data_IF_363520421024
#
_entry.id   IF_363520421024
#
_cell.length_a   1.000
_cell.length_b   1.000
_cell.length_c   1.000
_cell.angle_alpha   90.00
_cell.angle_beta   90.00
_cell.angle_gamma   90.00
#
_symmetry.space_group_name_H-M   'P 1'
#
loop_
_entity.id
_entity.type
_entity.pdbx_description
1 polymer ?
#
# COMPACT_ATOMS: atom_id res chain seq x y z
N UNK A 1 22.78 -4.92 -16.59
CA UNK A 1 21.74 -5.24 -15.65
C UNK A 1 20.68 -3.99 -15.16
N UNK A 2 21.48 -3.09 -14.95
CA UNK A 2 20.78 -1.92 -14.36
C UNK A 2 19.91 -1.35 -15.73
N UNK A 3 19.75 -1.22 -16.84
CA UNK A 3 18.60 -0.73 -17.56
C UNK A 3 17.69 -1.62 -17.97
N UNK A 4 17.86 -3.24 -17.42
CA UNK A 4 16.95 -3.90 -17.53
C UNK A 4 15.63 -3.55 -16.29
N UNK A 5 16.09 -3.07 -15.28
CA UNK A 5 15.18 -2.70 -14.06
C UNK A 5 14.61 -1.44 -14.52
N UNK A 6 14.75 -0.96 -15.19
CA UNK A 6 14.38 0.77 -15.43
C UNK A 6 13.16 0.42 -16.52
N UNK A 7 13.13 -0.30 -17.44
CA UNK A 7 11.62 -0.51 -18.41
C UNK A 7 10.76 -1.68 -17.55
N UNK A 8 10.76 -1.96 -16.52
CA UNK A 8 9.58 -2.36 -15.59
C UNK A 8 9.08 -1.70 -14.93
N UNK A 9 9.58 -0.26 -14.38
CA UNK A 9 9.54 0.48 -13.85
C UNK A 9 7.96 1.29 -14.56
N UNK A 10 8.48 1.26 -15.79
CA UNK A 10 7.39 2.25 -16.54
C UNK A 10 6.11 1.56 -16.83
N UNK A 11 6.58 -0.25 -16.63
CA UNK A 11 5.50 -0.76 -16.57
C UNK A 11 4.54 -1.05 -15.70
N UNK A 12 5.04 -0.91 -14.25
CA UNK A 12 4.08 -0.98 -13.29
C UNK A 12 3.37 0.72 -13.13
N UNK A 13 3.44 1.27 -14.34
CA UNK A 13 2.77 2.89 -14.22
C UNK A 13 1.63 3.05 -14.97
N UNK A 14 1.52 1.33 -16.27
CA UNK A 14 0.46 1.25 -16.99
C UNK A 14 -1.05 0.74 -16.41
N UNK A 15 -1.28 1.50 -15.48
CA UNK A 15 -2.22 0.60 -14.73
C UNK A 15 -3.59 0.15 -15.65
N UNK A 16 -3.59 0.86 -16.72
CA UNK A 16 -5.01 0.74 -17.51
C UNK A 16 -4.95 -0.44 -18.54
N UNK A 17 -3.50 -0.84 -18.78
CA UNK A 17 -3.25 -1.71 -19.84
C UNK A 17 -3.61 -3.09 -19.60
N UNK A 18 -5.03 -3.39 -19.07
CA UNK A 18 -5.31 -4.86 -19.14
C UNK A 18 -6.47 -5.18 -19.97
N UNK A 19 -7.01 -6.78 -20.40
CA UNK A 19 -7.81 -6.92 -21.07
C UNK A 19 -8.69 -6.59 -20.08
N UNK A 20 -8.95 -6.47 -18.75
CA UNK A 20 -9.48 -6.19 -17.67
C UNK A 20 -10.19 -4.64 -17.67
N UNK A 21 -9.66 -3.67 -18.12
CA UNK A 21 -9.62 -2.57 -18.27
C UNK A 21 -10.62 -1.33 -17.34
N UNK A 22 -12.13 -2.10 -17.66
CA UNK A 22 -12.95 -1.51 -16.73
C UNK A 22 -12.77 -1.61 -15.60
N UNK A 23 -12.50 -3.12 -15.30
CA UNK A 23 -12.89 -3.48 -13.64
C UNK A 23 -11.49 -2.94 -12.76
N UNK A 24 -10.20 -2.51 -13.43
CA UNK A 24 -9.20 -1.66 -12.64
C UNK A 24 -9.48 -0.20 -12.74
N UNK A 25 -10.68 0.83 -13.54
CA UNK A 25 -10.79 1.58 -13.45
C UNK A 25 -11.91 2.05 -12.26
N UNK A 26 -12.93 0.50 -12.22
CA UNK A 26 -13.42 0.50 -10.86
C UNK A 26 -13.19 0.87 -10.00
N UNK A 27 -11.79 -0.22 -9.89
CA UNK A 27 -10.90 -0.41 -8.31
C UNK A 27 -10.69 1.28 -8.27
N UNK A 28 -10.37 1.58 -9.23
CA UNK A 28 -8.97 2.81 -9.47
C UNK A 28 -10.18 3.96 -8.69
N UNK A 29 -11.17 4.31 -8.95
CA UNK A 29 -12.32 4.83 -8.56
C UNK A 29 -12.84 4.78 -6.96
N UNK A 30 -13.00 3.20 -6.68
CA UNK A 30 -13.28 2.69 -5.82
C UNK A 30 -11.98 3.27 -4.20
N UNK A 31 -10.82 3.23 -4.73
CA UNK A 31 -9.73 3.38 -3.85
C UNK A 31 -10.04 5.20 -3.90
N UNK A 32 -9.70 5.76 -4.81
CA UNK A 32 -9.57 7.50 -5.15
C UNK A 32 -11.17 7.61 -4.10
N UNK A 33 -12.37 7.34 -4.46
CA UNK A 33 -12.96 8.04 -3.14
C UNK A 33 -12.71 7.22 -1.50
N UNK A 34 -12.49 6.22 -1.54
CA UNK A 34 -11.28 5.94 0.11
C UNK A 34 -10.50 6.64 0.60
N UNK A 35 -9.52 6.99 -0.35
CA UNK A 35 -8.74 7.97 -0.02
C UNK A 35 -8.87 9.61 0.36
N UNK A 36 -10.34 9.68 -0.35
CA UNK A 36 -10.98 11.30 -0.13
C UNK A 36 -11.93 11.82 1.23
N UNK A 37 -12.46 10.09 0.98
CA UNK A 37 -13.32 10.19 2.19
C UNK A 37 -13.57 11.19 3.82
N UNK A 38 -12.22 10.56 3.90
CA UNK A 38 -11.90 11.09 5.71
C UNK A 38 -11.52 12.45 5.10
N UNK A 39 -11.73 13.52 4.49
CA UNK A 39 -10.99 14.52 4.51
C UNK A 39 -12.19 15.11 4.44
N UNK A 40 -13.54 14.77 3.36
CA UNK A 40 -14.89 15.38 3.36
C UNK A 40 -15.64 14.85 4.16
N UNK A 41 -15.92 13.38 5.02
CA UNK A 41 -16.72 13.36 5.98
C UNK A 41 -15.88 12.29 7.02
N UNK A 42 -15.37 13.18 7.57
CA UNK A 42 -14.18 12.88 8.96
C UNK A 42 -15.67 12.07 9.86
N UNK A 43 -14.93 11.06 10.54
CA UNK A 43 -16.00 10.49 11.45
C UNK A 43 -15.14 10.57 13.27
N UNK A 44 -15.83 11.21 13.96
CA UNK A 44 -15.62 11.56 14.74
C UNK A 44 -15.37 13.05 14.91
N UNK A 45 -14.00 13.03 15.69
CA UNK A 45 -13.54 14.52 15.50
C UNK A 45 -11.86 14.72 15.15
N UNK A 46 -11.65 15.45 13.91
CA UNK A 46 -10.65 15.16 12.82
C UNK A 46 -9.60 16.28 13.48
N UNK A 47 -9.76 17.16 14.90
CA UNK A 47 -9.33 18.32 15.10
C UNK A 47 -8.26 17.73 16.21
N UNK A 48 -7.09 17.64 15.65
CA UNK A 48 -6.06 17.65 16.87
C UNK A 48 -4.97 19.03 17.42
N UNK A 49 -5.57 20.10 17.11
CA UNK A 49 -4.85 21.25 16.85
C UNK A 49 -4.34 21.34 18.37
N UNK A 50 -5.05 20.87 19.71
CA UNK A 50 -4.74 21.00 21.24
C UNK A 50 -3.63 20.38 21.36
N UNK A 51 -3.70 18.81 21.12
CA UNK A 51 -2.64 17.84 20.91
C UNK A 51 -1.32 18.62 20.42
N UNK A 52 -1.20 19.16 18.98
CA UNK A 52 -0.20 19.80 18.32
C UNK A 52 0.40 21.14 18.97
N UNK A 53 -0.47 21.93 19.22
CA UNK A 53 0.05 22.71 19.77
C UNK A 53 0.88 22.57 21.70
N UNK A 54 0.55 21.47 22.20
CA UNK A 54 1.39 20.65 23.71
C UNK A 54 2.51 20.08 23.40
N UNK A 55 2.34 19.74 22.21
CA UNK A 55 3.58 19.19 21.76
C UNK A 55 4.72 20.15 21.10
N UNK A 56 4.42 21.26 20.56
CA UNK A 56 5.12 22.04 20.08
C UNK A 56 5.46 23.11 20.69
N UNK A 57 4.65 23.21 22.18
CA UNK A 57 5.05 23.90 23.58
C UNK A 57 6.60 23.30 24.34
N UNK A 58 5.85 21.80 24.41
CA UNK A 58 7.21 20.87 24.87
C UNK A 58 8.16 20.82 24.03
N UNK A 59 8.23 20.75 22.99
CA UNK A 59 9.25 20.80 22.37
C UNK A 59 9.96 22.16 22.41
N UNK A 60 9.75 23.11 22.34
CA UNK A 60 10.15 24.41 22.50
C UNK A 60 10.99 24.82 23.28
N UNK A 61 10.35 24.83 24.55
CA UNK A 61 10.52 24.32 26.21
C UNK A 61 11.73 24.28 26.68
N UNK A 62 12.38 22.59 25.47
CA UNK A 62 13.11 21.48 25.51
C UNK A 62 12.90 20.42 26.62
N UNK A 63 11.43 20.44 27.51
CA UNK A 63 11.09 20.09 28.04
C UNK A 63 11.20 18.68 28.14
N UNK A 64 11.54 17.34 28.93
CA UNK A 64 11.51 16.01 28.73
C UNK A 64 10.03 15.57 28.69
N UNK A 65 9.80 15.11 27.44
CA UNK A 65 8.96 14.27 27.42
C UNK A 65 7.91 13.20 28.44
N UNK A 66 9.10 12.68 29.09
CA UNK A 66 8.56 11.64 29.96
C UNK A 66 8.64 12.14 31.67
N UNK A 67 8.08 13.52 31.69
CA UNK A 67 8.21 14.30 32.87
C UNK A 67 6.65 14.04 33.20
N UNK A 68 6.63 13.70 34.64
CA UNK A 68 5.24 13.29 35.11
C UNK A 68 4.50 14.83 34.96
N UNK A 69 5.58 15.99 34.94
CA UNK A 69 4.08 17.61 34.97
C UNK A 69 4.08 17.80 33.43
N UNK A 70 4.75 17.34 32.44
CA UNK A 70 4.60 17.30 30.32
C UNK A 70 3.55 16.26 30.36
N UNK A 71 3.34 14.82 31.25
CA UNK A 71 2.29 13.67 30.58
C UNK A 71 1.05 14.34 31.57
N UNK A 72 1.05 14.75 32.67
CA UNK A 72 -0.14 15.41 33.40
C UNK A 72 -0.59 16.73 32.23
N UNK A 73 0.00 17.27 32.31
CA UNK A 73 -0.22 18.52 31.11
C UNK A 73 -1.08 18.08 29.60
N UNK A 74 -0.58 17.11 29.36
CA UNK A 74 -1.16 16.32 28.04
C UNK A 74 -2.47 16.35 28.03
N UNK A 75 -3.01 17.39 26.41
CA UNK A 75 -4.39 17.51 26.47
C UNK A 75 -5.46 15.96 26.16
N UNK A 76 -6.24 15.72 26.88
CA UNK A 76 -7.05 14.76 26.48
C UNK A 76 -7.21 14.12 25.24
N UNK A 77 -6.88 12.55 25.14
CA UNK A 77 -7.52 12.11 23.62
C UNK A 77 -8.22 11.96 24.17
N UNK A 78 -9.97 12.69 22.90
CA UNK A 78 -11.24 12.13 23.13
C UNK A 78 -11.49 10.63 22.29
N UNK A 79 -12.74 10.09 22.98
CA UNK A 79 -12.89 8.62 21.55
C UNK A 79 -13.56 9.26 20.47
N UNK A 80 -13.80 10.47 20.03
CA UNK A 80 -13.75 10.84 18.81
C UNK A 80 -12.49 11.07 17.62
N UNK A 81 -11.86 11.38 18.69
CA UNK A 81 -10.18 11.30 18.15
C UNK A 81 -9.84 10.03 17.55
N UNK A 82 -10.24 9.13 18.36
CA UNK A 82 -9.85 7.84 18.05
C UNK A 82 -10.51 7.06 17.09
N UNK A 83 -11.66 7.44 17.09
CA UNK A 83 -12.76 7.19 15.75
C UNK A 83 -12.37 7.84 14.90
N UNK A 84 -11.93 8.63 14.52
CA UNK A 84 -11.62 9.39 13.62
C UNK A 84 -10.08 8.26 13.01
N UNK A 85 -9.46 8.15 13.79
CA UNK A 85 -8.06 7.82 13.48
C UNK A 85 -8.00 6.01 13.00
N UNK A 86 -8.91 5.31 13.70
CA UNK A 86 -9.51 3.77 13.44
C UNK A 86 -10.23 4.17 12.28
N UNK A 87 -11.23 4.59 11.91
CA UNK A 87 -12.06 4.94 10.34
C UNK A 87 -10.79 5.49 8.91
N UNK A 88 -10.01 5.86 9.61
CA UNK A 88 -8.85 6.03 8.20
C UNK A 88 -8.08 5.50 7.97
N UNK A 89 -7.91 4.33 9.23
CA UNK A 89 -7.07 3.31 8.91
C UNK A 89 -7.70 2.29 8.29
N UNK A 90 -9.02 2.15 8.52
CA UNK A 90 -10.12 1.63 7.95
C UNK A 90 -10.09 1.62 6.35
N UNK A 91 -10.00 2.99 6.09
CA UNK A 91 -10.11 3.27 4.62
C UNK A 91 -8.98 2.83 4.07
N UNK A 92 -8.31 2.97 4.50
CA UNK A 92 -6.43 2.30 4.39
C UNK A 92 -6.25 1.23 4.39
N UNK A 93 -6.45 0.31 4.76
CA UNK A 93 -6.65 -1.55 4.70
C UNK A 93 -7.81 -1.58 3.93
N UNK A 94 -8.98 -0.74 3.65
CA UNK A 94 -9.78 -1.68 2.41
C UNK A 94 -8.44 -1.18 1.15
N UNK A 95 -8.40 0.03 0.99
CA UNK A 95 -7.70 0.40 -0.38
C UNK A 95 -7.02 -0.39 -0.67
N UNK A 96 -5.95 -1.16 0.30
CA UNK A 96 -5.12 -1.76 0.07
C UNK A 96 -5.33 -3.37 -0.34
N UNK A 97 -6.31 -3.83 0.15
CA UNK A 97 -7.48 -4.94 0.01
C UNK A 97 -7.82 -4.86 -1.47
N UNK A 98 -8.35 -3.45 -2.22
CA UNK A 98 -8.44 -3.93 -3.32
C UNK A 98 -7.55 -3.51 -4.38
N UNK A 99 -6.60 -2.73 -3.98
CA UNK A 99 -5.16 -2.97 -4.91
C UNK A 99 -4.41 -4.30 -5.01
N UNK A 100 -4.83 -5.10 -3.90
CA UNK A 100 -4.17 -6.72 -4.10
C UNK A 100 -5.24 -7.80 -4.85
N UNK A 101 -6.73 -6.62 -5.09
CA UNK A 101 -7.48 -7.67 -6.16
C UNK A 101 -6.77 -7.28 -7.70
N UNK A 102 -6.53 -5.67 -7.86
CA UNK A 102 -6.15 -5.44 -9.14
C UNK A 102 -4.32 -6.05 -9.40
N UNK A 103 -4.16 -6.50 -7.98
CA UNK A 103 -2.50 -7.15 -8.60
C UNK A 103 -3.39 -8.83 -9.08
N UNK A 104 -3.87 -9.29 -9.03
CA UNK A 104 -4.85 -10.32 -9.00
C UNK A 104 -5.34 -10.65 -10.76
N UNK A 105 -6.10 -8.82 -10.91
CA UNK A 105 -6.22 -8.56 -12.94
C UNK A 105 -5.00 -9.17 -13.18
N UNK A 106 -3.84 -8.03 -13.16
CA UNK A 106 -2.46 -7.97 -13.64
C UNK A 106 -2.10 -9.43 -13.74
N UNK A 107 -2.07 -10.29 -12.70
CA UNK A 107 -1.66 -11.72 -13.05
C UNK A 107 -2.06 -12.69 -13.57
N UNK A 108 -3.43 -12.77 -13.82
CA UNK A 108 -4.31 -13.67 -14.41
C UNK A 108 -4.60 -12.98 -16.16
N UNK A 109 -4.06 -11.78 -16.41
CA UNK A 109 -4.41 -11.00 -17.59
C UNK A 109 -3.77 -11.74 -18.55
N UNK A 110 -2.73 -12.33 -18.63
CA UNK A 110 -1.82 -13.40 -19.54
C UNK A 110 -2.47 -14.88 -19.49
N UNK A 111 -2.99 -15.46 -18.69
CA UNK A 111 -3.55 -16.15 -18.58
C UNK A 111 -4.84 -16.63 -18.65
N UNK A 112 -6.09 -15.69 -19.26
CA UNK A 112 -7.51 -16.30 -19.86
C UNK A 112 -7.57 -14.88 -20.67
N UNK A 113 -8.37 -14.80 -21.61
CA UNK A 113 -8.55 -14.08 -22.56
C UNK A 113 -9.90 -13.42 -22.62
N UNK A 114 -10.50 -13.85 -21.55
CA UNK A 114 -12.02 -13.32 -20.92
C UNK A 114 -11.99 -12.55 -20.03
N UNK A 115 -12.28 -10.79 -20.18
CA UNK A 115 -12.03 -10.26 -18.60
C UNK A 115 -13.28 -10.35 -17.84
N UNK A 116 -13.88 -11.54 -18.28
CA UNK A 116 -14.80 -11.72 -17.23
C UNK A 116 -14.14 -12.82 -16.50
N UNK A 117 -13.55 -13.56 -17.22
CA UNK A 117 -13.00 -15.01 -16.71
C UNK A 117 -12.11 -14.51 -15.40
N UNK A 118 -10.75 -13.22 -15.65
CA UNK A 118 -10.56 -12.75 -15.22
C UNK A 118 -10.41 -12.24 -13.83
N UNK A 119 -11.68 -11.42 -13.87
CA UNK A 119 -12.38 -10.96 -12.80
C UNK A 119 -12.94 -11.99 -11.90
N UNK A 120 -13.36 -13.33 -12.18
CA UNK A 120 -14.02 -14.39 -11.76
C UNK A 120 -13.07 -15.25 -10.32
N UNK A 121 -12.04 -15.06 -11.54
CA UNK A 121 -11.03 -16.52 -10.51
C UNK A 121 -10.24 -15.63 -9.77
N UNK A 122 -10.35 -14.37 -10.18
CA UNK A 122 -9.87 -12.96 -8.74
C UNK A 122 -9.98 -12.77 -7.37
N UNK A 123 -11.78 -13.14 -7.74
CA UNK A 123 -12.55 -12.74 -6.55
C UNK A 123 -12.78 -14.08 -5.49
N UNK A 124 -12.70 -15.65 -7.12
CA UNK A 124 -12.59 -16.93 -5.88
C UNK A 124 -11.78 -16.79 -5.21
N UNK A 125 -10.31 -15.77 -5.41
CA UNK A 125 -8.85 -16.01 -4.40
C UNK A 125 -9.04 -14.77 -3.56
N UNK A 126 -10.04 -14.24 -2.85
CA UNK A 126 -10.33 -13.25 -2.31
C UNK A 126 -10.41 -13.73 -1.13
N UNK A 127 -11.03 -14.61 -0.05
CA UNK A 127 -10.77 -15.04 0.91
C UNK A 127 -9.20 -15.24 1.57
N UNK A 128 -8.35 -15.85 0.46
CA UNK A 128 -7.27 -16.40 1.09
C UNK A 128 -5.98 -14.69 0.99
N UNK A 129 -6.97 -13.30 0.38
CA UNK A 129 -6.04 -12.37 0.19
C UNK A 129 -6.58 -12.08 1.63
N UNK A 130 -7.69 -11.79 2.30
CA UNK A 130 -8.27 -11.32 3.14
C UNK A 130 -7.77 -11.98 4.57
N UNK A 131 -7.11 -13.01 4.26
CA UNK A 131 -6.60 -14.43 5.12
C UNK A 131 -4.95 -13.61 5.84
N UNK A 132 -4.37 -13.18 4.23
CA UNK A 132 -3.07 -12.82 4.48
C UNK A 132 -2.75 -11.29 5.12
N UNK A 133 -3.70 -10.30 4.62
CA UNK A 133 -3.91 -9.37 4.88
C UNK A 133 -4.37 -9.46 6.29
N UNK A 134 -5.00 -10.06 7.27
CA UNK A 134 -5.05 -9.67 8.48
C UNK A 134 -3.85 -10.47 9.33
N UNK A 135 -3.38 -11.23 8.72
CA UNK A 135 -1.80 -12.08 8.95
C UNK A 135 -0.67 -10.38 9.22
N UNK A 136 -0.94 -10.18 8.03
CA UNK A 136 0.02 -8.89 7.94
C UNK A 136 -0.04 -7.42 8.51
N UNK A 137 -1.39 -7.41 9.16
CA UNK A 137 -1.84 -6.14 9.74
C UNK A 137 -1.36 -6.03 10.97
N UNK A 138 -1.65 -7.67 11.49
CA UNK A 138 -2.04 -7.21 12.84
C UNK A 138 -0.24 -7.25 13.73
N UNK A 139 0.47 -8.09 12.78
CA UNK A 139 1.87 -7.74 13.64
C UNK A 139 2.57 -6.41 13.02
N UNK A 140 2.17 -5.92 12.23
CA UNK A 140 2.91 -4.81 11.46
C UNK A 140 2.38 -3.55 12.25
N UNK A 141 1.48 -3.69 13.06
CA UNK A 141 1.25 -2.55 14.32
C UNK A 141 1.85 -2.63 15.42
N UNK A 142 2.19 -3.77 15.87
CA UNK A 142 3.43 -4.38 16.66
C UNK A 142 4.73 -3.63 16.21
N UNK A 143 5.36 -3.67 15.33
CA UNK A 143 6.66 -3.95 14.82
C UNK A 143 6.87 -2.36 14.39
N UNK A 144 6.20 -1.71 13.82
CA UNK A 144 6.14 -0.39 13.29
C UNK A 144 6.73 0.49 14.33
N UNK A 145 5.66 0.50 15.50
CA UNK A 145 6.22 1.32 17.05
C UNK A 145 7.08 0.60 17.31
N UNK A 146 7.89 -0.60 17.63
CA UNK A 146 8.90 -0.66 18.25
C UNK A 146 10.08 -0.88 17.72
N UNK A 147 10.15 -1.44 16.40
CA UNK A 147 11.31 -1.52 15.59
C UNK A 147 11.36 -0.90 14.10
N UNK A 148 11.48 -0.36 13.70
CA UNK A 148 11.15 0.28 11.87
C UNK A 148 11.69 -0.32 11.34
N UNK A 149 13.42 -0.76 11.60
CA UNK A 149 14.16 -1.17 11.03
C UNK A 149 13.67 -2.91 10.82
N UNK A 150 13.09 -3.47 11.51
CA UNK A 150 12.48 -4.88 11.08
C UNK A 150 11.82 -4.88 10.20
N UNK A 151 10.95 -3.83 10.15
CA UNK A 151 10.06 -3.86 8.56
C UNK A 151 10.59 -3.78 7.25
N UNK A 152 11.96 -3.40 6.98
CA UNK A 152 12.89 -3.97 6.05
C UNK A 152 12.70 -5.71 5.89
N UNK A 153 13.00 -5.97 6.73
CA UNK A 153 13.12 -8.01 6.53
C UNK A 153 11.63 -8.49 6.71
N UNK A 154 11.04 -7.80 7.01
CA UNK A 154 9.34 -8.87 7.23
C UNK A 154 8.82 -8.09 5.77
N UNK A 155 8.59 -6.86 5.07
CA UNK A 155 8.04 -6.74 4.08
C UNK A 155 8.32 -7.37 3.29
N UNK A 156 9.50 -7.67 2.51
CA UNK A 156 9.68 -8.56 1.42
C UNK A 156 9.10 -9.77 1.79
N UNK A 157 8.67 -10.47 2.71
CA UNK A 157 7.82 -12.10 3.16
C UNK A 157 6.33 -11.71 2.51
N UNK A 158 5.86 -10.88 2.27
CA UNK A 158 4.39 -10.12 2.15
C UNK A 158 4.49 -9.77 0.58
N UNK A 159 5.36 -9.37 -0.04
CA UNK A 159 5.67 -8.54 -1.17
C UNK A 159 5.15 -9.71 -2.15
N UNK A 160 5.48 -10.78 -2.39
CA UNK A 160 4.97 -11.77 -3.62
C UNK A 160 3.97 -12.96 -2.92
N UNK A 161 3.82 -13.29 -2.00
CA UNK A 161 2.41 -13.47 -1.17
C UNK A 161 0.85 -13.83 -2.11
N UNK A 162 0.35 -12.04 -2.65
CA UNK A 162 -0.23 -11.90 -2.96
C UNK A 162 -0.29 -12.80 -4.78
N UNK A 163 0.57 -12.47 -5.10
CA UNK A 163 1.06 -12.96 -6.40
C UNK A 163 1.18 -14.67 -6.33
N UNK A 164 1.33 -15.09 -5.42
CA UNK A 164 1.46 -17.02 -5.31
C UNK A 164 -0.12 -17.14 -5.19
N UNK A 165 -0.67 -16.51 -4.61
CA UNK A 165 -2.43 -16.89 -4.15
C UNK A 165 -2.84 -17.10 -5.85
N UNK A 166 -2.79 -15.96 -6.64
CA UNK A 166 -3.78 -16.09 -8.07
C UNK A 166 -2.47 -16.80 -9.15
N UNK A 167 -1.43 -16.87 -8.93
CA UNK A 167 -1.07 -17.43 -9.78
C UNK A 167 -0.83 -19.00 -9.92
N UNK A 168 -0.28 -19.72 -8.91
CA UNK A 168 -0.28 -20.48 -7.89
C UNK A 168 -1.15 -20.96 -7.44
N UNK A 169 -2.10 -20.57 -6.83
CA UNK A 169 -3.26 -20.90 -6.28
C UNK A 169 -3.03 -21.61 -5.04
N UNK A 170 -2.03 -21.28 -4.02
CA UNK A 170 -1.45 -21.52 -3.18
C UNK A 170 -2.76 -20.85 -1.86
N UNK A 171 -2.93 -21.62 -0.52
CA UNK A 171 -3.65 -21.27 0.33
C UNK A 171 -2.52 -20.05 1.24
N UNK A 172 -3.41 -18.99 1.79
CA UNK A 172 -2.48 -17.99 2.47
C UNK A 172 -1.14 -17.76 3.16
N UNK A 173 -1.23 -19.00 4.19
CA UNK A 173 0.10 -19.36 5.14
C UNK A 173 1.26 -19.90 3.97
N UNK A 174 1.14 -20.46 3.22
CA UNK A 174 1.76 -20.98 2.29
C UNK A 174 2.51 -19.84 1.52
N UNK A 175 1.86 -19.27 1.09
CA UNK A 175 1.69 -18.51 -0.21
C UNK A 175 3.33 -17.42 0.93
N UNK A 176 2.90 -16.95 1.92
CA UNK A 176 4.20 -16.30 2.65
C UNK A 176 5.18 -16.57 2.72
N UNK A 177 5.49 -17.69 3.35
CA UNK A 177 6.45 -18.77 3.77
C UNK A 177 7.26 -18.57 1.73
N UNK A 178 6.74 -19.27 1.51
CA UNK A 178 7.16 -19.49 -0.22
C UNK A 178 7.87 -17.84 -0.99
N UNK A 179 6.62 -16.89 -0.61
CA UNK A 179 7.08 -15.31 -0.72
C UNK A 179 8.44 -14.99 -0.36
N UNK A 180 8.49 -15.86 0.93
CA UNK A 180 9.83 -14.92 2.20
C UNK A 180 11.13 -15.96 1.96
N UNK A 181 10.65 -16.89 0.69
CA UNK A 181 11.93 -17.47 0.16
C UNK A 181 12.33 -16.91 -1.03
N UNK A 182 11.30 -16.69 -1.99
CA UNK A 182 11.72 -16.32 -3.06
C UNK A 182 11.99 -14.75 -3.51
N UNK A 183 12.16 -13.99 -2.38
CA UNK A 183 12.12 -12.51 -2.09
C UNK A 183 13.76 -12.61 -1.49
N UNK A 184 14.35 -13.55 -1.15
CA UNK A 184 15.87 -13.29 -0.31
C UNK A 184 16.82 -12.68 -1.18
N UNK A 185 16.92 -13.18 -2.54
CA UNK A 185 17.55 -12.19 -3.66
C UNK A 185 17.28 -11.37 -4.14
N UNK A 186 16.47 -10.92 -3.74
CA UNK A 186 15.68 -9.41 -4.32
C UNK A 186 15.39 -8.28 -3.63
N UNK A 187 15.29 -8.75 -2.02
CA UNK A 187 14.91 -7.56 -0.85
C UNK A 187 15.70 -6.24 -1.28
N UNK A 188 16.35 -5.76 -2.02
CA UNK A 188 17.20 -4.39 -2.15
C UNK A 188 16.41 -4.26 -3.12
N UNK A 189 16.15 -4.89 -4.49
CA UNK A 189 15.82 -4.72 -5.79
C UNK A 189 14.40 -4.15 -5.44
N UNK A 190 13.62 -4.94 -4.72
CA UNK A 190 11.90 -4.79 -3.79
C UNK A 190 12.11 -3.16 -3.19
N UNK A 191 12.69 -3.14 -2.65
CA UNK A 191 12.71 -1.75 -1.68
C UNK A 191 13.13 -0.68 -2.19
N UNK A 192 14.26 -1.01 -3.39
CA UNK A 192 14.34 0.75 -4.28
C UNK A 192 13.41 0.55 -5.20
N UNK A 193 12.83 -0.48 -5.76
CA UNK A 193 11.31 0.18 -6.58
C UNK A 193 10.45 0.55 -5.74
N UNK A 194 10.41 0.26 -4.92
CA UNK A 194 9.38 0.60 -4.07
C UNK A 194 9.31 2.13 -3.50
N UNK A 195 10.83 2.44 -3.18
CA UNK A 195 10.96 4.12 -2.72
C UNK A 195 11.06 4.67 -4.78
N UNK A 196 11.33 4.46 -5.14
CA UNK A 196 11.44 4.96 -6.24
C UNK A 196 10.00 5.41 -6.96
N UNK A 197 8.71 4.61 -6.94
CA UNK A 197 7.53 4.71 -6.90
C UNK A 197 7.24 5.86 -6.19
N UNK A 198 7.61 6.04 -4.60
CA UNK A 198 7.03 6.65 -3.12
C UNK A 198 7.79 7.97 -3.36
N UNK A 199 9.39 7.94 -4.11
CA UNK A 199 9.50 9.73 -4.37
C UNK A 199 9.44 9.89 -5.78
N UNK A 200 8.56 9.43 -6.83
CA UNK A 200 7.87 9.97 -7.70
C UNK A 200 6.39 10.27 -7.21
N UNK A 201 5.75 10.10 -6.14
CA UNK A 201 4.50 9.87 -5.49
C UNK A 201 4.92 11.51 -5.14
N UNK A 202 5.73 11.68 -4.22
CA UNK A 202 6.11 12.70 -3.38
C UNK A 202 6.45 13.80 -4.37
N UNK A 203 7.56 13.48 -5.71
CA UNK A 203 7.65 14.77 -6.18
C UNK A 203 6.58 15.37 -7.03
N UNK A 204 5.21 14.18 -7.34
CA UNK A 204 4.28 14.58 -8.38
C UNK A 204 3.74 15.76 -6.77
N UNK A 205 3.45 15.42 -5.39
CA UNK A 205 2.19 15.88 -4.43
C UNK A 205 3.11 17.42 -4.29
N UNK A 206 4.60 17.26 -4.36
CA UNK A 206 5.54 18.54 -4.25
C UNK A 206 5.31 19.61 -5.14
N UNK A 207 4.87 19.05 -6.16
CA UNK A 207 4.69 19.67 -7.69
C UNK A 207 3.15 20.43 -7.62
N UNK A 208 2.49 20.34 -6.89
CA UNK A 208 0.56 20.78 -6.90
C UNK A 208 0.82 21.31 -5.48
N UNK A 209 1.77 20.81 -4.28
CA UNK A 209 1.69 22.04 -3.31
C UNK A 209 2.14 22.82 -3.31
N UNK A 210 3.23 23.61 -4.73
CA UNK A 210 3.73 24.48 -5.41
C UNK A 210 2.46 25.35 -6.12
N UNK A 211 1.43 25.27 -6.19
CA UNK A 211 0.36 25.38 -7.02
C UNK A 211 -0.90 25.49 -6.08
N UNK A 212 -0.83 24.60 -5.47
CA UNK A 212 -2.47 24.51 -4.87
C UNK A 212 -2.41 24.76 -3.20
N UNK A 213 -3.04 25.64 -2.57
CA UNK A 213 -2.93 25.60 -1.38
C UNK A 213 -3.11 24.06 -0.66
N UNK A 214 -2.73 24.06 0.60
CA UNK A 214 -2.26 22.67 1.42
C UNK A 214 -3.77 22.20 2.09
N UNK A 215 -4.24 23.04 2.16
CA UNK A 215 -5.84 22.92 2.99
C UNK A 215 -6.99 22.78 2.47
N UNK A 216 -6.71 23.35 1.21
CA UNK A 216 -7.63 23.27 0.08
C UNK A 216 -8.48 21.73 -0.59
N UNK A 217 -9.76 21.67 -0.27
CA UNK A 217 -10.26 20.45 -0.61
C UNK A 217 -10.06 20.52 -1.94
N UNK A 218 -9.67 21.30 -2.86
CA UNK A 218 -8.82 21.18 -4.13
C UNK A 218 -7.46 19.90 -3.97
N UNK A 219 -6.31 20.31 -3.49
CA UNK A 219 -5.53 19.56 -3.15
C UNK A 219 -5.58 18.46 -2.47
N UNK A 220 -6.24 18.09 -1.44
CA UNK A 220 -6.83 17.02 -0.99
C UNK A 220 -7.77 15.81 -2.16
N UNK A 221 -8.57 16.60 -3.33
CA UNK A 221 -8.89 15.37 -4.21
C UNK A 221 -7.33 14.62 -5.15
N UNK A 222 -6.70 15.96 -5.80
CA UNK A 222 -5.38 15.90 -5.96
C UNK A 222 -4.51 14.76 -5.23
N UNK A 223 -4.65 14.88 -4.26
CA UNK A 223 -3.95 13.66 -3.68
C UNK A 223 -4.33 12.96 -3.60
N UNK A 224 -5.81 12.23 -3.53
CA UNK A 224 -6.65 11.08 -3.47
C UNK A 224 -6.23 10.43 -4.50
N UNK A 225 -5.83 11.17 -5.86
CA UNK A 225 -6.07 10.88 -7.22
C UNK A 225 -4.52 10.28 -7.18
N UNK A 226 -3.43 10.97 -7.01
CA UNK A 226 -1.83 10.18 -6.71
C UNK A 226 -2.21 8.97 -6.47
N UNK A 227 -2.74 9.06 -4.92
CA UNK A 227 -2.72 8.03 -3.74
C UNK A 227 -2.91 6.81 -4.29
N UNK A 228 -4.17 6.79 -4.95
CA UNK A 228 -5.36 5.77 -5.55
C UNK A 228 -4.53 5.47 -7.06
N UNK A 229 -3.73 6.09 -8.08
CA UNK A 229 -2.94 5.88 -8.82
C UNK A 229 -1.76 4.78 -8.68
N UNK A 230 -1.17 5.89 -7.35
CA UNK A 230 0.10 4.98 -6.64
C UNK A 230 -0.17 3.60 -6.24
N UNK A 231 -1.15 3.37 -5.55
CA UNK A 231 -1.32 2.29 -4.49
C UNK A 231 -1.89 0.80 -5.89
N UNK A 232 -2.44 1.51 -6.79
CA UNK A 232 -2.69 0.25 -8.18
C UNK A 232 -1.01 0.38 -8.80
N UNK A 233 -0.10 1.40 -8.72
CA UNK A 233 0.84 1.05 -9.53
C UNK A 233 1.90 0.23 -8.89
N UNK A 234 1.97 0.40 -7.35
CA UNK A 234 2.49 -0.67 -6.51
C UNK A 234 1.96 -1.80 -6.56
N UNK A 235 0.65 -2.46 -6.53
CA UNK A 235 0.20 -3.41 -6.80
C UNK A 235 0.55 -4.34 -8.04
N UNK A 236 0.75 -3.38 -9.36
CA UNK A 236 1.14 -3.83 -10.43
C UNK A 236 2.55 -4.35 -10.35
N UNK A 237 3.34 -3.32 -9.49
CA UNK A 237 5.04 -3.43 -9.52
C UNK A 237 5.00 -5.05 -9.13
N UNK A 238 4.41 -5.37 -7.76
CA UNK A 238 4.22 -6.67 -7.21
C UNK A 238 4.08 -8.09 -8.65
N UNK A 239 3.09 -8.14 -9.37
CA UNK A 239 2.97 -9.09 -10.42
C UNK A 239 3.88 -8.85 -11.20
N UNK A 240 4.65 -7.39 -12.22
CA UNK A 240 6.12 -7.29 -13.11
C UNK A 240 7.26 -8.13 -12.47
N UNK A 241 7.40 -7.50 -11.15
CA UNK A 241 8.51 -7.94 -10.15
C UNK A 241 8.40 -9.90 -10.08
N UNK A 242 7.00 -10.52 -9.74
CA UNK A 242 6.75 -11.49 -9.68
C UNK A 242 7.25 -12.50 -10.90
N UNK A 243 6.73 -12.20 -11.83
CA UNK A 243 7.20 -12.70 -13.09
C UNK A 243 8.43 -12.29 -13.60
N UNK A 244 9.56 -11.26 -13.03
CA UNK A 244 10.62 -11.19 -13.21
C UNK A 244 11.41 -12.48 -12.82
N UNK A 245 11.31 -12.26 -11.38
CA UNK A 245 11.60 -13.36 -10.33
C UNK A 245 11.27 -14.40 -11.20
N UNK A 246 10.13 -15.44 -11.22
CA UNK A 246 9.96 -16.15 -11.67
C UNK A 246 10.08 -17.05 -13.19
N UNK A 247 10.23 -16.00 -13.96
CA UNK A 247 10.38 -16.05 -16.00
C UNK A 247 11.60 -16.11 -16.02
N UNK A 248 12.89 -16.89 -15.13
CA UNK A 248 13.99 -16.25 -15.36
C UNK A 248 14.38 -17.47 -16.31
N UNK A 249 15.11 -17.22 -17.63
CA UNK A 249 15.47 -18.50 -18.65
C UNK A 249 16.87 -18.77 -17.91
N UNK A 250 16.35 -20.15 -17.24
CA UNK A 250 17.50 -20.96 -16.47
C UNK A 250 16.74 -22.09 -15.28
N UNK A 251 15.69 -21.66 -14.97
CA UNK A 251 14.61 -22.62 -14.25
C UNK A 251 13.62 -23.82 -14.74
N UNK A 252 12.83 -23.29 -16.04
CA UNK A 252 12.15 -24.59 -16.69
C UNK A 252 13.15 -25.50 -17.43
N UNK A 253 14.33 -25.87 -17.28
CA UNK A 253 14.99 -26.91 -17.53
C UNK A 253 15.19 -27.93 -16.43
N UNK A 254 14.59 -27.83 -15.47
CA UNK A 254 14.55 -28.84 -14.63
C UNK A 254 13.32 -29.48 -13.81
N UNK A 255 12.55 -30.11 -14.48
CA UNK A 255 11.27 -31.13 -14.63
C UNK A 255 12.51 -32.28 -14.75
#
# INVERSE_FOLDING_TARGET
MFWHYTGFRFESLKIDALKAHWAARVLFVAILLLSVLPVFFPVGNPDFSEFVRWMDNVVEKGENLSSIEVLSSMPPITMGHLLNRASELGYQVLSLFLALIYAGFYLLNDKFDSPRKIVLETFKRTPSIIFIMFLFIAPLFLILVSMPFVVLLILPIFYFAPALIYDKKMPGFESMVKSGSLTQGYKFSIFFNLIMLSSMNSFASFLFALVLEVESKGFSLVMGFLDAFMLLAIARNVGVMYQLVTNRPGETEKV
#
